data_IF_352180211944
#
_entry.id   IF_352180211944
#
_cell.length_a   1.000
_cell.length_b   1.000
_cell.length_c   1.000
_cell.angle_alpha   90.00
_cell.angle_beta   90.00
_cell.angle_gamma   90.00
#
_symmetry.space_group_name_H-M   'P 1'
#
loop_
_entity.id
_entity.type
_entity.pdbx_description
1 polymer ?
#
# COMPACT_ATOMS: atom_id res chain seq x y z
N UNK A 1 -29.86 10.30 31.69
CA UNK A 1 -29.26 10.58 30.41
C UNK A 1 -28.08 9.59 30.24
N UNK A 2 -28.19 9.17 29.09
CA UNK A 2 -27.83 7.45 28.44
C UNK A 2 -26.32 8.28 28.27
N UNK A 3 -24.98 7.52 28.66
CA UNK A 3 -23.70 7.39 27.68
C UNK A 3 -23.68 6.56 26.69
N UNK A 4 -24.29 7.00 25.63
CA UNK A 4 -23.86 6.00 24.53
C UNK A 4 -22.88 5.93 24.35
N UNK A 5 -21.83 5.19 25.13
CA UNK A 5 -20.10 4.67 24.32
C UNK A 5 -20.88 3.12 23.86
N UNK A 6 -21.10 3.60 22.88
CA UNK A 6 -20.84 2.24 21.97
C UNK A 6 -19.42 2.34 21.56
N UNK A 7 -18.57 1.86 22.09
CA UNK A 7 -17.47 1.24 22.23
C UNK A 7 -17.29 0.32 21.31
N UNK A 8 -16.33 0.20 19.95
CA UNK A 8 -16.36 -1.02 18.86
C UNK A 8 -15.18 -1.72 19.99
N UNK A 9 -15.85 -3.04 20.02
CA UNK A 9 -15.17 -4.39 21.33
C UNK A 9 -13.48 -4.21 20.63
N UNK A 10 -13.03 -3.22 19.68
CA UNK A 10 -11.67 -3.24 19.60
C UNK A 10 -11.49 -2.18 18.54
N UNK A 11 -9.94 -1.41 18.71
CA UNK A 11 -9.63 -0.05 18.19
C UNK A 11 -8.91 -0.60 16.50
N UNK A 12 -7.92 -2.02 16.36
CA UNK A 12 -7.59 -2.16 15.44
C UNK A 12 -7.33 -3.33 15.54
N UNK A 13 -5.95 -3.33 13.78
CA UNK A 13 -6.10 -5.14 13.42
C UNK A 13 -5.19 -5.46 13.33
N UNK A 14 -4.65 -6.68 13.75
CA UNK A 14 -3.23 -7.16 14.01
C UNK A 14 -2.96 -7.54 12.45
N UNK A 15 -2.02 -7.39 12.17
CA UNK A 15 -1.28 -7.40 11.09
C UNK A 15 0.01 -8.35 11.03
N UNK A 16 0.06 -9.15 10.43
CA UNK A 16 1.53 -10.40 10.44
C UNK A 16 2.24 -9.47 8.96
N UNK A 17 3.46 -8.74 9.22
CA UNK A 17 4.42 -8.82 8.13
C UNK A 17 5.24 -10.18 7.63
N UNK A 18 5.82 -9.64 6.60
CA UNK A 18 6.74 -10.52 6.16
C UNK A 18 8.54 -10.73 6.89
N UNK A 19 8.78 -11.88 6.43
CA UNK A 19 10.32 -12.10 7.65
C UNK A 19 9.77 -12.28 9.28
N UNK A 20 9.01 -13.36 9.50
CA UNK A 20 8.32 -13.72 10.57
C UNK A 20 9.49 -15.01 10.87
N UNK A 21 9.81 -15.26 11.72
CA UNK A 21 10.49 -16.86 12.38
C UNK A 21 9.33 -17.54 12.61
N UNK A 22 8.91 -18.61 12.19
CA UNK A 22 7.97 -19.68 12.41
C UNK A 22 8.58 -20.61 13.26
N UNK A 23 7.94 -20.32 14.68
CA UNK A 23 8.27 -21.07 15.86
C UNK A 23 6.74 -22.07 16.50
N UNK A 24 6.65 -23.53 16.99
CA UNK A 24 5.95 -23.51 17.74
C UNK A 24 5.25 -23.07 18.31
N UNK A 25 5.62 -22.39 19.22
CA UNK A 25 5.49 -21.13 20.07
C UNK A 25 4.86 -20.02 19.20
N UNK A 26 5.66 -19.38 18.81
CA UNK A 26 4.90 -18.23 17.91
C UNK A 26 3.39 -18.46 17.48
N UNK A 27 3.45 -19.96 16.82
CA UNK A 27 2.22 -20.47 15.97
C UNK A 27 1.05 -20.70 17.33
N UNK A 28 1.53 -21.21 18.28
CA UNK A 28 0.56 -21.21 19.37
C UNK A 28 0.15 -19.81 20.34
N UNK A 29 0.77 -18.68 20.31
CA UNK A 29 0.99 -17.53 20.66
C UNK A 29 -0.14 -17.24 19.87
N UNK A 30 -0.23 -16.92 18.44
CA UNK A 30 -0.92 -16.27 17.61
C UNK A 30 -2.12 -17.39 17.34
N UNK A 31 -2.47 -18.51 17.58
CA UNK A 31 -3.34 -18.87 17.34
C UNK A 31 -4.99 -18.62 19.06
N UNK A 32 -3.82 -17.99 19.86
CA UNK A 32 -4.66 -17.75 21.29
C UNK A 32 -4.96 -16.39 20.96
N UNK A 33 -4.44 -15.52 19.91
CA UNK A 33 -5.16 -14.24 20.45
C UNK A 33 -5.45 -14.37 19.21
N UNK A 34 -5.81 -14.88 18.16
CA UNK A 34 -6.56 -14.88 17.00
C UNK A 34 -7.84 -15.99 16.83
N UNK A 35 -8.01 -16.79 17.56
CA UNK A 35 -8.39 -17.90 17.65
C UNK A 35 -8.60 -18.75 16.52
N UNK A 36 -7.43 -18.36 16.00
CA UNK A 36 -7.30 -19.33 14.32
C UNK A 36 -6.79 -20.47 14.99
N UNK A 37 -7.24 -21.51 14.15
CA UNK A 37 -6.00 -22.92 13.79
C UNK A 37 -4.52 -22.86 13.90
N UNK A 38 -3.78 -24.30 14.20
CA UNK A 38 -2.09 -24.06 13.85
C UNK A 38 -2.13 -23.92 12.23
N UNK A 39 -2.64 -24.53 11.63
CA UNK A 39 -2.87 -24.03 10.07
C UNK A 39 -2.84 -23.30 9.37
N UNK A 40 -3.93 -22.37 9.69
CA UNK A 40 -4.35 -20.92 9.15
C UNK A 40 -3.35 -19.94 9.54
N UNK A 41 -2.53 -20.05 10.39
CA UNK A 41 -1.70 -19.52 11.18
C UNK A 41 -0.46 -19.58 10.13
N UNK A 42 -0.19 -20.75 10.03
CA UNK A 42 0.88 -21.23 9.87
C UNK A 42 0.98 -21.18 7.96
N UNK A 43 0.35 -20.82 7.36
CA UNK A 43 -0.26 -20.15 5.76
C UNK A 43 0.12 -18.80 6.20
N UNK A 44 -0.44 -17.98 6.95
CA UNK A 44 -0.39 -16.34 7.22
C UNK A 44 0.62 -16.44 7.07
N UNK A 45 2.07 -16.39 8.21
CA UNK A 45 2.94 -16.85 8.37
C UNK A 45 4.04 -17.15 6.97
N UNK A 46 3.76 -18.02 6.10
CA UNK A 46 4.31 -18.31 5.08
C UNK A 46 4.21 -16.71 3.45
N UNK A 47 3.42 -16.08 3.59
CA UNK A 47 2.55 -15.47 3.16
C UNK A 47 4.12 -13.82 2.76
N UNK A 48 4.59 -13.72 1.46
CA UNK A 48 5.63 -12.53 1.39
C UNK A 48 5.27 -10.86 1.64
N UNK A 49 3.09 -11.17 1.55
CA UNK A 49 2.90 -10.38 2.08
C UNK A 49 2.60 -9.87 3.24
N UNK A 50 2.08 -8.08 3.81
CA UNK A 50 1.59 -8.09 4.77
C UNK A 50 0.04 -8.84 5.20
N UNK A 51 -0.43 -9.45 6.02
CA UNK A 51 -1.85 -10.31 5.90
C UNK A 51 -2.15 -9.77 7.12
N UNK A 52 -3.96 -9.24 6.59
CA UNK A 52 -4.40 -9.03 8.27
C UNK A 52 -4.90 -10.58 8.41
N UNK A 53 -4.47 -10.74 10.00
CA UNK A 53 -4.40 -11.72 10.88
C UNK A 53 -6.03 -11.77 12.01
N UNK A 54 -6.39 -10.62 12.71
CA UNK A 54 -7.82 -10.23 13.23
C UNK A 54 -7.77 -9.42 14.14
N UNK A 55 -8.90 -8.69 14.46
CA UNK A 55 -9.11 -7.78 15.20
C UNK A 55 -8.66 -7.91 16.74
N UNK A 56 -8.00 -6.61 17.16
CA UNK A 56 -7.44 -6.58 18.49
C UNK A 56 -7.69 -5.14 19.12
N UNK A 57 -7.15 -5.19 20.38
CA UNK A 57 -7.11 -4.06 21.48
C UNK A 57 -5.20 -3.41 20.55
N UNK A 58 -5.48 -2.40 20.37
CA UNK A 58 -3.95 -1.91 20.67
C UNK A 58 -3.09 -1.70 22.09
N UNK A 59 -4.01 -1.40 22.88
CA UNK A 59 -3.30 -1.64 24.36
C UNK A 59 -2.64 -3.26 24.52
N UNK A 60 -3.38 -4.32 24.10
CA UNK A 60 -2.56 -5.91 24.42
C UNK A 60 -1.25 -5.70 23.36
N UNK A 61 -1.61 -5.32 22.49
CA UNK A 61 -0.32 -5.41 21.46
C UNK A 61 1.06 -4.19 21.98
N UNK A 62 0.59 -3.23 22.76
CA UNK A 62 1.20 -2.24 23.24
C UNK A 62 1.76 -2.88 24.63
N UNK A 63 1.39 -3.96 25.49
CA UNK A 63 2.01 -4.52 26.53
C UNK A 63 2.43 -6.12 25.89
N UNK A 64 2.06 -7.04 26.98
CA UNK A 64 2.57 -8.38 27.28
C UNK A 64 2.44 -9.12 26.10
N UNK A 65 1.31 -9.34 24.91
CA UNK A 65 1.09 -9.92 23.93
C UNK A 65 2.42 -9.42 22.83
N UNK A 66 2.11 -8.30 22.52
CA UNK A 66 3.19 -7.43 21.67
C UNK A 66 4.59 -7.75 22.03
N UNK A 67 4.98 -8.04 23.60
CA UNK A 67 6.31 -7.93 23.74
C UNK A 67 6.72 -9.73 23.51
N UNK A 68 6.09 -10.53 24.25
CA UNK A 68 5.99 -11.74 23.46
C UNK A 68 5.97 -12.53 22.00
N UNK A 69 5.21 -11.59 21.25
CA UNK A 69 5.38 -11.48 19.41
C UNK A 69 7.13 -11.24 19.20
N UNK A 70 6.97 -10.07 19.96
CA UNK A 70 8.53 -9.91 19.64
C UNK A 70 9.87 -10.68 20.01
N UNK A 71 9.17 -11.82 21.34
CA UNK A 71 10.58 -12.25 21.99
C UNK A 71 10.84 -13.33 20.91
N UNK A 72 9.47 -13.91 20.32
CA UNK A 72 9.62 -15.35 19.56
C UNK A 72 9.83 -14.74 18.00
N UNK A 73 10.61 -13.35 17.50
CA UNK A 73 10.56 -12.76 16.36
C UNK A 73 9.01 -12.71 14.93
N UNK A 74 8.14 -12.92 15.88
CA UNK A 74 7.23 -12.82 14.78
C UNK A 74 7.07 -11.06 14.52
N UNK A 75 7.18 -10.93 13.11
CA UNK A 75 6.80 -9.59 12.14
C UNK A 75 5.94 -8.86 12.43
N UNK A 76 5.23 -8.20 13.19
CA UNK A 76 3.30 -7.47 13.16
C UNK A 76 3.58 -5.60 13.17
N UNK A 77 2.60 -5.69 13.09
CA UNK A 77 2.06 -4.23 13.64
C UNK A 77 0.65 -4.66 14.09
N UNK A 78 -0.04 -4.01 14.89
CA UNK A 78 -1.38 -3.40 14.95
C UNK A 78 -1.53 -1.89 14.44
N UNK A 79 -2.51 -1.93 13.52
CA UNK A 79 -3.42 -0.98 12.64
C UNK A 79 -4.74 -0.81 12.89
N UNK A 80 -4.42 1.05 13.98
CA UNK A 80 -5.26 1.33 13.73
C UNK A 80 -6.72 1.13 12.97
N UNK A 81 -8.57 0.91 13.32
CA UNK A 81 -8.82 0.84 12.47
C UNK A 81 -9.27 1.81 11.40
N UNK A 82 -9.11 3.34 11.66
CA UNK A 82 -9.43 4.48 10.82
C UNK A 82 -8.04 4.86 10.05
N UNK A 83 -7.27 3.60 9.88
CA UNK A 83 -5.67 3.74 8.75
C UNK A 83 -6.68 3.18 7.38
N UNK A 84 -8.04 2.26 8.01
CA UNK A 84 -8.29 1.93 6.85
C UNK A 84 -9.71 2.24 6.19
N UNK A 85 -9.67 3.67 7.05
CA UNK A 85 -10.52 3.99 6.59
C UNK A 85 -10.49 5.58 5.84
N UNK A 86 -9.55 5.89 5.96
CA UNK A 86 -8.70 7.19 5.46
C UNK A 86 -8.56 7.33 4.26
N UNK A 87 -8.93 8.20 3.29
CA UNK A 87 -8.61 8.12 1.88
C UNK A 87 -7.19 8.22 1.84
N UNK A 88 -6.54 7.57 0.44
CA UNK A 88 -5.32 7.65 0.31
C UNK A 88 -5.10 8.68 -0.87
N UNK A 89 -4.29 9.42 -0.29
CA UNK A 89 -4.41 10.89 -1.48
C UNK A 89 -2.94 10.63 -1.57
N UNK A 90 -2.58 10.29 -2.62
CA UNK A 90 -1.11 10.02 -2.94
C UNK A 90 -1.45 11.61 -3.64
N UNK A 91 0.16 11.96 -4.22
CA UNK A 91 0.78 13.01 -5.28
C UNK A 91 0.63 12.26 -6.56
N UNK A 92 0.08 12.99 -7.36
CA UNK A 92 -0.31 11.72 -8.76
C UNK A 92 0.87 12.41 -9.67
N UNK A 93 1.82 12.06 -10.06
CA UNK A 93 3.26 12.52 -10.76
C UNK A 93 2.59 12.34 -12.15
N UNK A 94 2.80 13.62 -12.88
CA UNK A 94 2.59 13.62 -14.49
C UNK A 94 3.26 13.83 -14.96
N UNK A 95 4.65 14.49 -14.74
CA UNK A 95 5.33 14.62 -15.02
C UNK A 95 7.17 14.83 -14.10
N UNK A 96 8.20 14.89 -14.28
CA UNK A 96 8.96 14.73 -13.55
C UNK A 96 10.45 15.26 -14.39
N UNK A 97 11.56 16.24 -13.25
CA UNK A 97 12.99 16.84 -13.69
C UNK A 97 13.64 15.93 -12.66
N UNK A 98 14.46 15.81 -13.43
CA UNK A 98 15.84 15.37 -12.29
C UNK A 98 16.55 15.80 -12.13
N UNK A 99 17.31 16.47 -11.36
CA UNK A 99 18.49 17.58 -11.18
C UNK A 99 19.66 16.89 -10.13
N UNK A 100 20.74 17.47 -10.38
CA UNK A 100 21.95 17.40 -9.66
C UNK A 100 21.47 16.74 -7.80
N UNK A 101 20.98 17.81 -7.59
CA UNK A 101 20.72 17.79 -6.22
C UNK A 101 19.55 17.70 -5.60
N UNK A 102 18.15 18.00 -6.41
CA UNK A 102 17.26 17.39 -5.98
C UNK A 102 16.30 17.24 -7.93
N UNK A 103 15.38 16.41 -7.24
CA UNK A 103 14.32 15.81 -7.97
C UNK A 103 13.07 16.74 -7.90
N UNK A 104 12.35 17.23 -8.95
CA UNK A 104 10.90 17.68 -9.28
C UNK A 104 10.22 16.98 -9.71
N UNK A 105 8.74 16.88 -8.85
CA UNK A 105 7.45 16.31 -9.52
C UNK A 105 6.30 17.50 -9.36
N UNK A 106 5.71 16.69 -10.59
CA UNK A 106 4.62 17.87 -10.99
C UNK A 106 3.19 17.21 -11.40
N UNK A 107 2.16 17.68 -11.12
CA UNK A 107 0.98 17.30 -11.37
C UNK A 107 0.15 18.03 -11.96
N UNK A 108 -1.29 17.99 -12.45
CA UNK A 108 -2.39 18.78 -12.68
C UNK A 108 -2.34 19.81 -12.26
N UNK A 109 -2.29 20.43 -10.92
CA UNK A 109 -2.97 21.35 -10.32
C UNK A 109 -2.48 21.76 -9.54
N UNK A 110 -0.98 21.92 -8.96
CA UNK A 110 -0.10 21.85 -8.25
C UNK A 110 1.39 22.43 -8.41
N UNK A 111 1.78 23.45 -7.27
CA UNK A 111 3.62 23.42 -7.25
C UNK A 111 4.28 22.36 -7.10
N UNK A 112 5.08 22.27 -7.66
CA UNK A 112 5.95 20.91 -7.68
C UNK A 112 6.17 20.55 -6.09
N UNK A 113 6.62 19.34 -6.55
CA UNK A 113 7.05 18.62 -4.96
C UNK A 113 8.49 18.41 -5.76
N UNK A 114 9.46 18.95 -4.45
CA UNK A 114 10.89 18.88 -4.30
C UNK A 114 11.20 17.76 -3.69
N UNK A 115 12.16 16.74 -3.95
CA UNK A 115 12.86 15.87 -3.06
C UNK A 115 14.49 15.90 -3.37
N UNK A 116 15.26 16.18 -2.32
CA UNK A 116 16.51 15.60 -2.34
C UNK A 116 17.22 14.59 -2.55
N UNK A 117 17.99 13.98 -3.55
CA UNK A 117 18.24 13.02 -3.98
C UNK A 117 19.31 12.34 -3.04
N UNK A 118 19.45 12.78 -1.93
CA UNK A 118 20.04 12.06 -1.03
C UNK A 118 19.11 11.57 0.59
N UNK A 119 17.87 12.13 0.49
CA UNK A 119 17.01 11.65 0.98
C UNK A 119 16.75 9.81 1.13
N UNK A 120 16.54 9.64 2.96
CA UNK A 120 16.11 8.50 2.57
C UNK A 120 14.44 8.13 1.85
N UNK A 121 14.33 7.40 0.85
CA UNK A 121 13.09 6.73 0.55
C UNK A 121 13.34 5.43 0.11
N UNK A 122 12.07 4.65 0.34
CA UNK A 122 11.16 3.60 -0.33
C UNK A 122 10.40 4.00 -1.56
N UNK A 123 10.83 3.11 -2.14
CA UNK A 123 10.44 2.80 -4.26
C UNK A 123 9.80 1.13 -3.69
N UNK A 124 8.36 1.75 -4.34
CA UNK A 124 7.39 0.20 -3.90
C UNK A 124 7.17 -0.08 -5.76
N UNK A 125 7.54 -1.36 -6.20
CA UNK A 125 6.72 -1.37 -7.71
C UNK A 125 5.17 -2.02 -7.30
N UNK A 126 4.50 -2.21 -8.06
CA UNK A 126 3.32 -2.94 -8.38
C UNK A 126 2.75 -2.88 -9.99
N UNK A 127 1.70 -3.69 -9.96
CA UNK A 127 0.61 -3.66 -11.05
C UNK A 127 -0.91 -4.47 -10.42
N UNK A 128 -2.01 -3.71 -10.94
CA UNK A 128 -2.88 -4.22 -10.54
C UNK A 128 -3.84 -4.25 -12.27
N UNK A 129 -4.87 -4.55 -12.22
CA UNK A 129 -6.42 -5.21 -13.26
C UNK A 129 -7.11 -4.35 -13.14
N UNK A 130 -7.51 -3.59 -14.04
CA UNK A 130 -9.31 -2.67 -13.85
C UNK A 130 -10.11 -3.64 -14.68
N UNK A 131 -11.09 -3.53 -13.96
CA UNK A 131 -12.27 -4.21 -14.81
C UNK A 131 -12.74 -3.32 -15.71
N UNK A 132 -12.45 -1.67 -15.06
CA UNK A 132 -13.51 -0.27 -16.02
C UNK A 132 -12.76 -0.07 -17.25
N UNK A 133 -12.95 -0.26 -18.45
CA UNK A 133 -12.82 0.15 -19.60
C UNK A 133 -12.74 1.38 -19.49
N UNK A 134 -13.75 1.83 -18.90
CA UNK A 134 -13.13 3.57 -19.32
C UNK A 134 -12.27 4.08 -18.82
N UNK A 135 -12.11 3.33 -17.78
CA UNK A 135 -10.77 3.56 -16.83
C UNK A 135 -9.59 3.67 -17.68
N UNK A 136 -9.59 2.44 -18.51
CA UNK A 136 -8.20 1.82 -19.17
C UNK A 136 -8.13 3.08 -20.09
N UNK A 137 -9.29 4.13 -20.71
CA UNK A 137 -9.19 4.45 -21.98
C UNK A 137 -9.16 6.63 -21.54
N UNK A 138 -9.11 6.53 -19.82
CA UNK A 138 -9.49 7.93 -19.18
C UNK A 138 -8.18 8.73 -19.41
N UNK A 139 -6.93 7.97 -19.05
CA UNK A 139 -5.25 8.20 -18.87
C UNK A 139 -4.44 8.07 -20.36
N UNK A 140 -5.32 7.80 -21.49
CA UNK A 140 -5.06 7.81 -22.97
C UNK A 140 -5.54 9.12 -24.10
N UNK A 141 -6.12 10.08 -23.85
CA UNK A 141 -6.94 11.14 -24.12
C UNK A 141 -6.28 12.31 -23.79
N UNK A 142 -5.62 12.54 -24.64
CA UNK A 142 -5.19 14.54 -24.89
C UNK A 142 -5.21 14.93 -23.06
N UNK A 143 -3.87 14.80 -22.36
CA UNK A 143 -3.61 16.03 -22.17
C UNK A 143 -2.88 17.18 -23.45
N UNK A 144 -3.46 18.36 -24.25
CA UNK A 144 -3.11 18.37 -24.67
C UNK A 144 -2.55 19.54 -23.96
N UNK A 145 -1.22 19.60 -24.03
CA UNK A 145 -0.06 20.06 -23.64
C UNK A 145 0.27 20.84 -24.68
N UNK A 146 0.27 21.81 -25.28
CA UNK A 146 0.70 22.59 -26.68
C UNK A 146 2.52 22.89 -26.46
N UNK A 147 2.79 21.92 -26.99
CA UNK A 147 4.47 21.13 -26.53
C UNK A 147 5.17 20.36 -27.58
N UNK A 148 5.25 21.34 -28.57
CA UNK A 148 5.04 19.94 -29.54
C UNK A 148 6.19 18.65 -29.67
N UNK A 149 5.97 17.63 -29.24
CA UNK A 149 6.19 16.84 -28.63
C UNK A 149 5.40 15.00 -29.75
N UNK A 150 6.64 14.32 -30.72
CA UNK A 150 6.45 13.38 -31.26
C UNK A 150 5.51 12.21 -30.26
N UNK A 151 4.55 12.09 -31.37
CA UNK A 151 3.61 10.94 -30.71
C UNK A 151 4.28 9.80 -30.30
N UNK A 152 4.15 9.21 -28.93
CA UNK A 152 4.70 8.28 -28.79
C UNK A 152 3.70 6.89 -28.85
N UNK A 153 4.06 6.13 -30.20
CA UNK A 153 3.18 5.13 -29.98
C UNK A 153 2.60 3.86 -29.13
N UNK A 154 1.55 4.29 -28.52
CA UNK A 154 1.03 3.52 -27.32
C UNK A 154 1.17 2.13 -28.08
N UNK A 155 2.04 1.33 -27.41
CA UNK A 155 2.07 -0.13 -27.63
C UNK A 155 2.00 -0.37 -26.55
N UNK A 156 0.79 -0.94 -26.40
CA UNK A 156 0.04 -1.81 -24.84
C UNK A 156 0.76 -2.82 -24.40
N UNK A 157 2.23 -3.15 -23.68
CA UNK A 157 2.27 -4.00 -23.01
C UNK A 157 1.66 -4.27 -22.28
N UNK A 158 0.95 -6.06 -22.65
CA UNK A 158 0.30 -6.89 -21.39
C UNK A 158 -0.76 -6.40 -20.76
N UNK A 159 -1.88 -6.65 -21.61
CA UNK A 159 -3.53 -6.27 -21.66
C UNK A 159 -3.62 -4.85 -21.14
N UNK A 160 -5.00 -4.25 -22.02
CA UNK A 160 -5.21 -2.78 -21.79
C UNK A 160 -5.80 -2.58 -20.36
N UNK A 161 -5.99 -3.62 -19.76
CA UNK A 161 -6.79 -3.30 -18.91
C UNK A 161 -5.60 -3.74 -17.41
N UNK A 162 -3.97 -3.43 -17.87
CA UNK A 162 -2.97 -3.68 -16.37
C UNK A 162 -2.63 -2.45 -16.66
N UNK A 163 -2.40 -1.59 -15.39
CA UNK A 163 -1.34 -0.95 -14.78
C UNK A 163 -0.27 -1.45 -14.22
N UNK A 164 0.75 -0.24 -14.47
CA UNK A 164 2.00 -0.75 -13.86
C UNK A 164 1.90 0.93 -12.89
N UNK A 165 2.30 0.60 -12.02
CA UNK A 165 2.40 1.64 -10.46
C UNK A 165 3.88 1.61 -10.05
N UNK A 166 5.04 2.75 -9.48
CA UNK A 166 6.15 2.76 -8.91
C UNK A 166 5.28 3.97 -7.87
N UNK A 167 5.82 3.64 -6.65
CA UNK A 167 5.35 4.60 -5.63
C UNK A 167 6.26 4.93 -4.79
N UNK A 168 6.79 6.01 -4.11
CA UNK A 168 8.25 6.72 -3.90
C UNK A 168 7.85 7.54 -2.61
N UNK A 169 7.99 6.98 -1.46
CA UNK A 169 7.90 7.06 0.03
C UNK A 169 9.29 7.96 0.61
N UNK A 170 8.32 8.85 1.03
CA UNK A 170 9.71 9.82 1.99
C UNK A 170 9.55 9.62 3.52
N UNK A 171 10.46 9.69 4.17
CA UNK A 171 10.47 9.30 5.76
C UNK A 171 9.60 9.75 6.68
N UNK A 172 8.63 9.35 6.81
CA UNK A 172 7.59 9.38 7.74
C UNK A 172 6.48 10.27 7.26
N UNK A 173 6.33 9.83 5.74
CA UNK A 173 5.55 10.96 4.83
C UNK A 173 4.60 9.39 4.37
N UNK A 174 3.10 9.11 5.09
CA UNK A 174 2.44 8.13 4.25
C UNK A 174 1.91 8.55 2.80
N UNK A 175 2.17 9.29 2.27
CA UNK A 175 1.58 9.82 0.83
C UNK A 175 2.42 9.67 -0.03
N UNK A 176 2.84 8.87 -0.73
CA UNK A 176 3.53 8.85 -1.58
C UNK A 176 3.40 9.22 -3.00
N UNK A 177 4.38 9.80 -3.56
CA UNK A 177 4.47 10.57 -5.20
C UNK A 177 4.22 9.15 -6.09
N UNK A 178 2.94 9.02 -7.05
CA UNK A 178 2.98 7.99 -7.23
C UNK A 178 3.09 7.92 -8.65
N UNK A 179 3.60 7.12 -9.79
CA UNK A 179 4.27 6.92 -11.08
C UNK A 179 3.11 5.72 -11.51
N UNK A 180 2.11 6.27 -12.49
CA UNK A 180 1.46 5.21 -13.48
C UNK A 180 2.07 5.20 -14.88
N UNK A 181 2.66 4.01 -15.30
CA UNK A 181 2.81 4.13 -16.66
C UNK A 181 2.36 5.13 -17.50
N UNK A 182 0.68 4.93 -17.75
CA UNK A 182 0.47 5.55 -18.48
C UNK A 182 -0.17 6.79 -18.58
N UNK A 183 -0.02 7.17 -17.24
CA UNK A 183 -0.13 8.54 -16.92
C UNK A 183 0.88 9.58 -17.01
N UNK A 184 2.02 9.28 -17.37
CA UNK A 184 3.18 9.84 -17.19
C UNK A 184 3.39 11.07 -18.32
N UNK A 185 3.91 12.00 -18.97
CA UNK A 185 4.21 12.60 -19.58
C UNK A 185 5.71 12.28 -19.56
N UNK A 186 6.78 11.62 -20.46
CA UNK A 186 7.81 10.87 -20.83
C UNK A 186 8.71 12.02 -21.74
N UNK A 187 8.59 13.49 -21.79
CA UNK A 187 8.58 14.65 -22.65
C UNK A 187 10.21 15.00 -21.58
N UNK A 188 10.23 14.34 -20.63
CA UNK A 188 11.35 14.72 -19.56
C UNK A 188 13.06 13.59 -19.99
N UNK A 189 13.05 12.31 -20.68
CA UNK A 189 13.62 11.54 -21.32
C UNK A 189 14.31 12.35 -22.58
N UNK A 190 14.01 12.88 -23.10
CA UNK A 190 14.24 13.96 -24.84
C UNK A 190 15.37 12.81 -25.11
N UNK A 191 16.55 13.05 -25.09
CA UNK A 191 17.18 11.79 -26.13
C UNK A 191 17.28 10.65 -25.59
N UNK A 192 16.52 9.71 -24.89
CA UNK A 192 16.18 8.32 -24.37
C UNK A 192 14.98 7.76 -24.33
N UNK A 193 14.33 8.82 -25.04
CA UNK A 193 12.43 8.29 -25.10
C UNK A 193 12.37 7.48 -25.93
N UNK A 194 11.73 6.09 -25.76
CA UNK A 194 11.49 4.85 -26.30
C UNK A 194 9.85 4.80 -26.87
N UNK A 195 10.03 3.91 -28.03
CA UNK A 195 8.60 4.04 -28.67
C UNK A 195 7.58 3.47 -28.11
N UNK A 196 7.76 2.83 -26.93
CA UNK A 196 6.95 2.45 -25.98
C UNK A 196 6.63 2.88 -24.89
N UNK A 197 5.52 2.88 -24.18
CA UNK A 197 4.85 2.96 -22.73
C UNK A 197 5.79 2.37 -21.99
N UNK A 198 5.84 1.35 -21.91
CA UNK A 198 6.39 0.26 -21.09
C UNK A 198 7.98 0.36 -20.35
N UNK A 199 8.85 0.63 -22.06
CA UNK A 199 10.06 0.81 -22.47
C UNK A 199 10.58 2.68 -21.44
N UNK A 200 9.73 2.78 -21.81
CA UNK A 200 9.67 4.16 -20.90
C UNK A 200 9.66 4.59 -20.05
N UNK A 201 8.26 3.52 -19.27
CA UNK A 201 7.79 3.70 -17.65
C UNK A 201 9.42 2.78 -16.97
N UNK A 202 9.92 1.52 -17.80
CA UNK A 202 11.11 1.08 -17.10
C UNK A 202 12.46 1.63 -17.46
N UNK A 203 12.61 2.87 -18.40
CA UNK A 203 13.77 4.12 -17.88
C UNK A 203 13.32 4.83 -17.18
N UNK A 204 12.38 5.50 -16.35
CA UNK A 204 11.90 6.05 -15.45
C UNK A 204 12.34 5.66 -14.03
N UNK A 205 11.63 4.06 -13.97
CA UNK A 205 11.73 3.68 -12.89
C UNK A 205 13.60 3.08 -12.47
N UNK A 206 14.56 2.98 -13.95
CA UNK A 206 15.94 2.97 -13.67
C UNK A 206 16.43 4.16 -12.94
N UNK A 207 15.92 5.56 -13.86
CA UNK A 207 16.34 6.56 -13.91
C UNK A 207 16.15 6.95 -11.64
N UNK A 208 14.74 6.64 -11.29
CA UNK A 208 14.33 6.84 -9.95
C UNK A 208 15.27 5.95 -9.31
N UNK A 209 15.57 4.85 -9.59
CA UNK A 209 16.64 3.98 -8.65
C UNK A 209 17.68 4.81 -8.57
N UNK A 210 18.79 4.87 -9.91
CA UNK A 210 19.58 5.63 -9.56
C UNK A 210 20.34 7.44 -9.00
N UNK A 211 19.12 7.61 -8.82
CA UNK A 211 18.79 8.99 -8.58
C UNK A 211 19.24 8.87 -7.45
N UNK A 212 18.28 8.39 -6.16
CA UNK A 212 18.39 7.96 -5.19
C UNK A 212 19.13 7.01 -4.90
N UNK A 213 19.95 6.13 -5.38
CA UNK A 213 20.72 4.90 -5.06
C UNK A 213 20.01 4.16 -4.20
N UNK A 214 18.97 3.72 -4.66
CA UNK A 214 18.54 2.67 -3.95
C UNK A 214 17.80 1.45 -4.85
N UNK A 215 17.45 0.25 -4.80
CA UNK A 215 16.50 -0.74 -5.31
C UNK A 215 15.26 -0.82 -5.06
N UNK A 216 13.99 -0.18 -5.62
CA UNK A 216 12.92 -0.54 -5.67
C UNK A 216 12.66 -2.10 -5.04
N UNK A 217 11.93 -1.90 -3.79
CA UNK A 217 11.46 -3.25 -3.01
C UNK A 217 10.56 -4.13 -4.16
N UNK A 218 11.21 -5.30 -4.50
CA UNK A 218 10.65 -6.24 -5.51
C UNK A 218 9.37 -7.31 -4.72
N UNK A 219 9.47 -6.53 -3.44
CA UNK A 219 8.61 -7.03 -2.40
C UNK A 219 7.19 -7.08 -3.13
N UNK A 220 6.67 -7.42 -4.12
CA UNK A 220 5.74 -6.74 -5.11
C UNK A 220 4.08 -6.95 -5.08
N UNK A 221 3.58 -5.89 -5.17
CA UNK A 221 2.02 -5.79 -5.23
C UNK A 221 2.03 -6.68 -7.04
N UNK A 222 1.76 -7.60 -6.98
CA UNK A 222 1.76 -8.48 -8.62
C UNK A 222 0.44 -9.14 -8.56
N UNK A 223 -0.69 -8.56 -9.28
CA UNK A 223 -1.78 -9.21 -9.37
C UNK A 223 -2.55 -9.96 -8.65
N UNK A 224 -3.56 -9.29 -8.06
CA UNK A 224 -4.85 -9.68 -7.70
C UNK A 224 -5.26 -9.97 -6.47
N UNK A 225 -4.63 -8.99 -5.15
CA UNK A 225 -5.08 -8.68 -4.04
C UNK A 225 -6.56 -8.03 -4.13
N UNK A 226 -7.44 -9.30 -3.73
CA UNK A 226 -8.78 -8.80 -3.36
C UNK A 226 -8.32 -8.45 -1.33
N UNK A 227 -7.88 -7.39 -1.19
CA UNK A 227 -8.05 -6.92 0.15
C UNK A 227 -9.13 -7.28 0.63
N UNK A 228 -9.33 -7.73 1.98
CA UNK A 228 -11.25 -7.81 2.37
C UNK A 228 -10.88 -6.78 3.48
N UNK A 229 -11.65 -5.28 3.33
CA UNK A 229 -12.36 -4.51 3.91
C UNK A 229 -12.72 -5.09 5.19
N UNK A 230 -12.41 -4.88 6.33
CA UNK A 230 -13.16 -5.65 7.45
C UNK A 230 -14.77 -4.77 8.02
N UNK A 231 -15.54 -5.16 7.68
CA UNK A 231 -16.89 -4.20 8.54
C UNK A 231 -17.51 -5.00 9.72
N UNK A 232 -17.96 -4.54 10.28
CA UNK A 232 -18.10 -4.41 12.47
C UNK A 232 -19.83 -4.60 11.96
N UNK A 233 -20.30 -5.96 11.97
CA UNK A 233 -21.97 -6.41 11.99
C UNK A 233 -22.62 -5.60 12.12
N UNK A 234 -22.49 -4.62 13.91
CA UNK A 234 -23.14 -4.09 14.91
C UNK A 234 -22.93 -2.68 13.70
N UNK A 235 -22.60 -2.23 12.67
CA UNK A 235 -23.00 -1.07 12.21
C UNK A 235 -24.42 -1.44 11.42
N UNK A 236 -24.22 -2.92 10.49
CA UNK A 236 -25.47 -2.85 9.82
C UNK A 236 -26.48 -3.87 10.84
N UNK A 237 -26.75 -3.23 12.09
CA UNK A 237 -28.35 -3.27 12.92
C UNK A 237 -29.54 -2.47 12.27
N UNK A 238 -29.10 -2.03 11.22
CA UNK A 238 -30.52 -1.16 10.04
C UNK A 238 -31.09 -2.42 9.54
N UNK A 239 -30.71 -3.92 9.06
CA UNK A 239 -31.34 -4.18 8.41
C UNK A 239 -31.43 -5.97 8.63
N UNK A 240 -32.40 -6.06 9.97
CA UNK A 240 -33.22 -7.10 10.27
C UNK A 240 -33.02 -9.03 10.15
N UNK A 241 -31.55 -9.13 10.14
CA UNK A 241 -31.11 -10.61 10.17
C UNK A 241 -30.09 -10.88 11.76
N UNK A 242 -31.17 -11.81 12.54
CA UNK A 242 -30.80 -12.07 13.52
C UNK A 242 -29.80 -13.42 13.17
N UNK A 243 -27.87 -13.08 13.42
CA UNK A 243 -27.34 -13.88 13.20
C UNK A 243 -26.36 -14.06 14.62
N UNK A 244 -26.06 -14.99 15.06
CA UNK A 244 -25.47 -15.79 16.74
C UNK A 244 -24.43 -14.77 17.05
N UNK A 245 -24.11 -14.73 18.00
CA UNK A 245 -23.28 -13.59 18.98
C UNK A 245 -21.73 -14.24 18.91
N UNK A 246 -21.21 -14.64 17.76
CA UNK A 246 -19.92 -14.73 17.64
C UNK A 246 -19.43 -14.07 16.33
N UNK A 247 -18.39 -13.37 16.93
CA UNK A 247 -17.51 -12.12 16.61
C UNK A 247 -17.37 -12.68 15.21
N UNK A 248 -18.25 -12.23 13.86
CA UNK A 248 -18.40 -12.69 12.54
C UNK A 248 -18.04 -11.14 12.15
N UNK A 249 -16.66 -11.33 11.22
CA UNK A 249 -16.39 -10.16 10.19
C UNK A 249 -16.60 -10.45 8.94
N UNK A 250 -17.66 -9.11 8.66
CA UNK A 250 -17.57 -9.38 7.00
C UNK A 250 -16.63 -8.75 6.57
N UNK A 251 -16.08 -9.46 5.36
CA UNK A 251 -14.92 -9.01 4.87
C UNK A 251 -15.59 -8.74 2.99
N UNK A 252 -15.62 -7.17 2.92
CA UNK A 252 -16.04 -6.93 1.49
C UNK A 252 -14.89 -7.00 0.62
N UNK A 253 -15.07 -7.47 -0.91
CA UNK A 253 -14.28 -7.56 -2.03
C UNK A 253 -13.97 -5.76 -2.10
N UNK A 254 -13.12 -5.15 -2.45
CA UNK A 254 -12.60 -4.21 -2.77
C UNK A 254 -12.18 -3.71 -4.32
N UNK A 255 -12.15 -2.69 -4.61
CA UNK A 255 -11.07 -2.76 -6.08
C UNK A 255 -9.80 -2.46 -5.69
N UNK A 256 -8.94 -3.28 -7.01
CA UNK A 256 -8.19 -3.41 -7.03
C UNK A 256 -6.64 -2.36 -6.92
N UNK A 257 -7.23 -1.13 -6.94
CA UNK A 257 -6.57 -0.18 -6.68
C UNK A 257 -6.39 0.45 -5.49
N UNK A 258 -7.66 0.32 -4.25
CA UNK A 258 -7.13 0.61 -3.04
C UNK A 258 -6.72 -0.52 -2.18
N UNK A 259 -6.83 -1.65 -3.03
CA UNK A 259 -6.05 -2.64 -2.07
C UNK A 259 -4.45 -2.49 -2.35
N UNK A 260 -3.88 -2.28 -3.56
CA UNK A 260 -2.95 -1.88 -4.03
C UNK A 260 -2.38 -0.76 -3.20
N UNK A 261 -3.27 0.31 -2.73
CA UNK A 261 -2.83 1.64 -2.67
C UNK A 261 -2.76 1.05 -0.50
N UNK A 262 -3.58 0.32 -0.31
CA UNK A 262 -3.71 -0.17 1.09
C UNK A 262 -2.43 -0.99 1.87
N UNK A 263 -1.83 -2.15 0.76
CA UNK A 263 -0.81 -2.43 1.14
C UNK A 263 0.61 -1.66 0.82
N UNK A 264 0.52 -0.77 -0.05
CA UNK A 264 1.94 -0.12 -0.02
C UNK A 264 2.05 0.48 1.00
N UNK A 265 1.17 1.12 1.67
CA UNK A 265 1.31 2.03 2.86
C UNK A 265 1.73 0.91 3.71
N UNK A 266 1.10 -0.12 4.29
CA UNK A 266 1.32 -0.86 5.25
C UNK A 266 2.72 -1.54 4.95
N UNK A 267 3.42 -1.70 3.59
CA UNK A 267 4.54 -2.07 3.20
C UNK A 267 6.06 -0.40 4.02
N UNK A 268 5.08 0.62 3.58
CA UNK A 268 5.75 1.53 3.98
C UNK A 268 5.77 1.78 5.51
N UNK A 269 4.98 1.13 6.51
CA UNK A 269 4.81 1.18 8.06
C UNK A 269 6.17 -0.06 8.18
N UNK A 270 5.65 -0.76 7.61
CA UNK A 270 6.78 -2.23 8.02
C UNK A 270 8.55 -1.35 7.90
N UNK A 271 8.48 -1.12 6.24
CA UNK A 271 10.06 0.24 6.48
C UNK A 271 10.28 1.04 7.37
N UNK A 272 9.25 1.89 7.83
CA UNK A 272 9.55 2.50 9.09
C UNK A 272 9.99 1.97 10.70
N UNK A 273 8.94 0.83 10.51
CA UNK A 273 9.46 -0.17 11.92
C UNK A 273 10.69 -0.76 11.82
N UNK A 274 10.67 -1.23 10.83
CA UNK A 274 12.35 -1.82 10.74
C UNK A 274 13.80 -0.83 10.52
N UNK A 275 13.40 0.65 10.20
CA UNK A 275 14.16 1.23 10.58
C UNK A 275 13.94 1.73 12.35
N UNK A 276 13.15 1.65 13.05
CA UNK A 276 12.87 2.21 14.31
C UNK A 276 12.22 3.38 14.30
N UNK A 277 11.87 4.42 13.43
CA UNK A 277 10.82 5.36 12.83
C UNK A 277 9.63 5.07 14.10
N UNK A 278 9.09 4.01 13.20
CA UNK A 278 7.49 3.44 13.91
C UNK A 278 7.56 2.70 15.07
N UNK A 279 6.55 2.46 16.35
CA UNK A 279 6.85 1.20 17.10
C UNK A 279 5.65 0.58 16.26
N UNK A 280 5.39 -0.86 17.35
CA UNK A 280 4.36 -2.16 16.79
C UNK A 280 3.39 -1.79 16.49
N UNK A 281 2.67 -0.35 16.66
CA UNK A 281 1.11 0.29 16.70
C UNK A 281 1.20 1.39 15.53
N UNK A 282 0.74 1.45 14.85
CA UNK A 282 0.44 2.50 13.98
C UNK A 282 -0.83 3.28 14.05
N UNK A 283 -0.40 4.44 14.58
CA UNK A 283 -1.41 5.42 14.93
C UNK A 283 -1.97 5.67 13.84
N UNK A 284 -3.08 6.34 14.21
CA UNK A 284 -4.69 6.47 12.65
C UNK A 284 -4.09 8.20 12.42
N UNK A 285 -3.47 8.68 12.67
CA UNK A 285 -2.93 9.96 12.55
C UNK A 285 -3.55 10.40 11.01
#
# INVERSE_FOLDING_TARGET
MNNEVHDSDFDSVLVLLPGSTITPEGIRLLCRISNFDHFIILNKLKIKLPQILCPINSHEIAGSSGDQLDVLRINFLAVKKIFFERPFNPFMVLSCRFGKKRSRFYTSHHHPVEIYNEEKILLIEGDYKTTDEKAAHMFGNDVDFDMGHQKVKAVYSKDLKTYRIVMLYQVMDPEPLVFIDRSIDYSFLESAKKMTVTANFNALKLQLEKTFCRKADQTMLHHGYVLKQVQNISEKKAKGLKLNKKKEIITTAISNEIATNRMSRLLFYQWCKDNGWVKRIIPGV
#
